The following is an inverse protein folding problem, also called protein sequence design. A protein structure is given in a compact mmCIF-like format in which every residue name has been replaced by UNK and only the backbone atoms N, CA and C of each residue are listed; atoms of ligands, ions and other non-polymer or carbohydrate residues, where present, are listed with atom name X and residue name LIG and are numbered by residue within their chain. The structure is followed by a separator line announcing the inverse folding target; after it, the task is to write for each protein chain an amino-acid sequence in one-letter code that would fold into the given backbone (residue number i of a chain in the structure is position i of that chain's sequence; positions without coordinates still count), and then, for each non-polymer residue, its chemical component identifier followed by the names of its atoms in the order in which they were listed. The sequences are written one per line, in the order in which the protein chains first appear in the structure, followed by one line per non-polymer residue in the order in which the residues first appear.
data_IF_711957180834
#
_entry.id   IF_711957180834
#
_cell.length_a   1.000
_cell.length_b   1.000
_cell.length_c   1.000
_cell.angle_alpha   90.00
_cell.angle_beta   90.00
_cell.angle_gamma   90.00
#
_symmetry.space_group_name_H-M   'P 1'
#
loop_
_entity.id
_entity.type
_entity.pdbx_description
1 polymer ?
#
# COMPACT_ATOMS: atom_id res chain seq x y z
N UNK A 1 -41.01 48.43 -63.72
CA UNK A 1 -39.82 48.60 -63.28
C UNK A 1 -39.70 47.41 -61.98
N UNK A 2 -38.39 46.38 -62.42
CA UNK A 2 -38.16 44.96 -61.99
C UNK A 2 -37.61 45.31 -60.28
N UNK A 3 -37.60 44.60 -59.03
CA UNK A 3 -36.35 43.94 -58.39
C UNK A 3 -36.96 43.30 -57.63
N UNK A 4 -37.13 41.57 -57.80
CA UNK A 4 -36.73 40.49 -57.47
C UNK A 4 -36.03 40.65 -55.86
N UNK A 5 -36.79 39.84 -55.52
CA UNK A 5 -36.94 38.41 -54.27
C UNK A 5 -35.50 39.17 -53.38
N UNK A 6 -35.53 38.09 -52.47
CA UNK A 6 -34.95 37.88 -50.93
C UNK A 6 -33.90 37.28 -50.14
N UNK A 7 -33.94 37.70 -48.85
CA UNK A 7 -32.77 36.69 -48.06
C UNK A 7 -33.41 36.77 -46.59
N UNK A 8 -33.35 35.32 -46.05
CA UNK A 8 -33.73 34.49 -44.66
C UNK A 8 -32.63 35.71 -43.89
N UNK A 9 -32.79 35.49 -42.68
CA UNK A 9 -32.06 36.01 -41.88
C UNK A 9 -32.00 34.59 -40.46
N UNK A 10 -30.95 33.45 -40.64
CA UNK A 10 -30.83 32.98 -39.86
C UNK A 10 -30.79 32.97 -38.36
N UNK A 11 -31.29 32.26 -37.31
CA UNK A 11 -31.18 31.91 -36.38
C UNK A 11 -29.57 32.11 -36.09
N UNK A 12 -29.07 32.87 -35.50
CA UNK A 12 -28.04 32.85 -34.71
C UNK A 12 -28.05 32.18 -33.12
N UNK A 13 -28.44 30.61 -33.10
CA UNK A 13 -28.31 29.42 -31.75
C UNK A 13 -26.82 30.04 -31.58
N UNK A 14 -26.41 31.28 -30.78
CA UNK A 14 -25.22 31.11 -29.91
C UNK A 14 -24.88 29.90 -28.87
N UNK A 15 -24.48 28.77 -29.43
CA UNK A 15 -24.25 27.87 -28.70
C UNK A 15 -23.22 28.31 -27.39
N UNK A 16 -23.67 28.51 -26.21
CA UNK A 16 -22.84 29.16 -24.99
C UNK A 16 -21.97 27.77 -24.01
N UNK A 17 -20.95 26.84 -25.20
CA UNK A 17 -20.37 25.49 -24.61
C UNK A 17 -19.18 25.17 -24.98
N UNK A 18 -18.37 26.17 -25.66
CA UNK A 18 -16.71 26.08 -25.48
C UNK A 18 -15.99 26.14 -24.16
N UNK A 19 -16.62 26.83 -22.67
CA UNK A 19 -15.89 27.57 -22.05
C UNK A 19 -15.89 26.36 -20.50
N UNK A 20 -16.91 26.08 -20.84
CA UNK A 20 -17.41 25.21 -19.60
C UNK A 20 -17.10 23.47 -19.78
N UNK A 21 -16.69 22.80 -20.92
CA UNK A 21 -15.74 21.63 -21.10
C UNK A 21 -14.70 21.85 -21.64
N UNK A 22 -14.20 23.21 -21.88
CA UNK A 22 -12.47 22.85 -21.53
C UNK A 22 -12.46 23.04 -19.99
N UNK A 23 -12.72 23.70 -19.32
CA UNK A 23 -12.82 23.86 -17.61
C UNK A 23 -12.73 22.63 -17.07
N UNK A 24 -13.90 21.30 -17.69
CA UNK A 24 -13.25 20.08 -16.92
C UNK A 24 -12.68 19.39 -17.33
N UNK A 25 -11.99 19.58 -18.55
CA UNK A 25 -11.37 18.71 -18.96
C UNK A 25 -10.13 19.19 -18.65
N UNK A 26 -9.60 20.69 -18.38
CA UNK A 26 -8.53 20.52 -17.41
C UNK A 26 -8.11 20.09 -16.26
N UNK A 27 -9.70 20.27 -15.41
CA UNK A 27 -9.51 19.92 -14.11
C UNK A 27 -9.41 18.15 -14.35
N UNK A 28 -10.00 17.51 -15.24
CA UNK A 28 -9.98 15.91 -14.79
C UNK A 28 -8.38 15.93 -15.44
N UNK A 29 -8.03 16.74 -16.14
CA UNK A 29 -6.12 16.41 -16.84
C UNK A 29 -5.67 15.99 -15.79
N UNK A 30 -5.15 17.56 -14.53
CA UNK A 30 -4.46 17.74 -13.22
C UNK A 30 -4.94 16.65 -12.60
N UNK A 31 -6.13 16.08 -12.53
CA UNK A 31 -6.34 15.06 -11.51
C UNK A 31 -6.10 13.54 -11.91
N UNK A 32 -5.44 13.52 -13.13
CA UNK A 32 -5.06 12.56 -13.99
C UNK A 32 -3.60 12.49 -13.69
N UNK A 33 -2.84 13.80 -14.10
CA UNK A 33 -1.86 14.22 -13.67
C UNK A 33 -1.15 13.52 -12.04
N UNK A 34 -2.22 14.04 -11.51
CA UNK A 34 -1.87 13.93 -9.85
C UNK A 34 -1.95 12.21 -9.51
N UNK A 35 -2.82 12.09 -9.80
CA UNK A 35 -3.40 11.03 -9.56
C UNK A 35 -1.74 9.30 -10.08
N UNK A 36 -0.75 10.10 -11.39
CA UNK A 36 0.18 9.71 -12.03
C UNK A 36 1.29 10.06 -11.20
N UNK A 37 1.53 10.88 -10.62
CA UNK A 37 2.50 11.81 -9.72
C UNK A 37 2.12 10.42 -8.32
N UNK A 38 1.01 10.48 -7.77
CA UNK A 38 1.21 9.67 -6.46
C UNK A 38 1.00 8.49 -6.87
N UNK A 39 1.01 7.65 -7.91
CA UNK A 39 1.29 6.02 -7.87
C UNK A 39 2.65 6.06 -8.43
N UNK A 40 3.58 6.87 -9.26
CA UNK A 40 4.80 6.83 -9.79
C UNK A 40 5.77 7.27 -8.38
N UNK A 41 5.32 7.80 -7.03
CA UNK A 41 5.63 7.89 -6.06
C UNK A 41 6.03 6.58 -5.31
N UNK A 42 4.88 5.77 -5.18
CA UNK A 42 5.05 4.50 -4.58
C UNK A 42 5.89 3.45 -5.29
N UNK A 43 5.43 3.38 -6.40
CA UNK A 43 6.56 2.27 -7.77
C UNK A 43 7.95 3.21 -7.46
N UNK A 44 8.39 4.15 -6.95
CA UNK A 44 10.06 4.38 -6.98
C UNK A 44 10.49 4.35 -5.31
N UNK A 45 9.66 3.72 -4.73
CA UNK A 45 10.00 3.42 -2.98
C UNK A 45 9.65 1.95 -3.09
N UNK A 46 9.82 0.89 -4.00
CA UNK A 46 10.02 -0.55 -4.06
C UNK A 46 8.77 -0.75 -4.35
N UNK A 47 7.72 -0.51 -4.69
CA UNK A 47 6.52 -1.39 -4.65
C UNK A 47 6.59 -2.17 -5.58
N UNK A 48 6.11 -3.46 -5.16
CA UNK A 48 6.02 -4.97 -6.12
C UNK A 48 4.77 -5.45 -6.28
N UNK A 49 4.33 -5.53 -7.78
CA UNK A 49 2.61 -6.20 -7.31
C UNK A 49 2.85 -7.43 -6.81
N UNK A 50 3.78 -8.10 -7.36
CA UNK A 50 4.09 -10.02 -6.98
C UNK A 50 5.35 -9.56 -6.06
N UNK A 51 5.19 -10.84 -4.92
CA UNK A 51 6.18 -10.95 -4.05
C UNK A 51 7.50 -11.86 -5.34
N UNK A 52 8.52 -11.91 -5.22
CA UNK A 52 8.98 -12.69 -5.97
C UNK A 52 9.38 -14.04 -5.56
N UNK A 53 9.36 -15.25 -6.80
CA UNK A 53 9.35 -16.61 -6.06
C UNK A 53 10.24 -16.90 -5.36
N UNK A 54 9.77 -17.42 -4.05
CA UNK A 54 11.10 -17.43 -3.08
C UNK A 54 10.57 -18.75 -2.40
N UNK A 55 11.40 -19.77 -2.13
CA UNK A 55 11.32 -20.96 -1.25
C UNK A 55 10.77 -20.62 -0.73
N UNK A 56 9.63 -21.78 0.09
CA UNK A 56 8.61 -21.74 0.98
C UNK A 56 10.14 -21.97 2.42
N UNK A 57 9.93 -20.96 3.21
CA UNK A 57 10.82 -21.04 4.19
C UNK A 57 10.06 -21.76 5.58
N UNK A 58 11.60 -21.51 6.46
CA UNK A 58 10.88 -21.39 7.94
C UNK A 58 12.23 -21.18 8.84
N UNK A 59 11.48 -20.65 10.25
CA UNK A 59 12.49 -20.18 11.13
C UNK A 59 12.31 -20.89 12.18
N UNK A 60 13.78 -21.07 12.65
CA UNK A 60 14.48 -22.10 13.68
C UNK A 60 14.60 -21.21 15.09
N UNK A 61 14.42 -21.44 15.72
CA UNK A 61 14.64 -21.21 17.04
C UNK A 61 13.76 -19.73 17.69
N UNK A 62 12.68 -20.01 17.15
CA UNK A 62 11.65 -18.91 17.34
C UNK A 62 11.40 -18.96 18.73
N UNK A 63 11.78 -17.59 19.74
CA UNK A 63 11.49 -17.58 20.94
C UNK A 63 11.36 -16.04 21.24
N UNK A 64 10.89 -15.78 22.31
CA UNK A 64 10.57 -14.59 22.84
C UNK A 64 9.20 -14.00 23.20
N UNK A 65 8.80 -12.76 23.64
CA UNK A 65 7.48 -12.86 24.41
C UNK A 65 6.14 -11.13 23.59
N UNK A 66 5.45 -12.19 23.14
CA UNK A 66 4.63 -11.13 22.20
C UNK A 66 3.26 -10.48 23.22
N UNK A 67 2.82 -9.28 23.09
CA UNK A 67 1.58 -9.25 23.90
C UNK A 67 0.78 -8.29 22.49
N UNK A 68 -0.25 -8.54 22.57
CA UNK A 68 -1.67 -8.34 20.91
C UNK A 68 -2.97 -8.08 22.24
N UNK A 69 -3.21 -6.90 21.87
CA UNK A 69 -5.11 -6.55 21.79
C UNK A 69 -5.47 -6.32 21.11
N UNK A 70 -6.64 -6.85 20.82
CA UNK A 70 -8.14 -6.15 19.82
C UNK A 70 -8.76 -4.53 20.56
N UNK A 71 -8.32 -3.70 20.02
CA UNK A 71 -9.38 -3.11 20.43
C UNK A 71 -11.04 -3.10 19.96
N UNK A 72 -11.85 -2.32 20.16
CA UNK A 72 -13.03 -2.43 20.22
C UNK A 72 -13.62 -1.98 18.83
N UNK A 73 -13.09 -0.31 18.28
CA UNK A 73 -13.01 -0.14 16.94
C UNK A 73 -11.52 0.27 16.50
N UNK A 74 -10.51 0.34 17.12
CA UNK A 74 -8.94 0.86 16.58
C UNK A 74 -8.37 -1.06 15.87
N UNK A 75 -7.11 -0.45 15.25
CA UNK A 75 -6.51 -1.21 14.68
C UNK A 75 -5.95 -2.35 15.81
N UNK A 76 -5.51 -3.52 16.01
CA UNK A 76 -4.83 -4.39 16.67
C UNK A 76 -3.70 -3.93 17.25
N UNK A 77 -3.02 -3.51 18.87
CA UNK A 77 -1.95 -3.66 19.03
C UNK A 77 -1.35 -4.43 19.18
N UNK A 78 0.26 -4.70 18.87
CA UNK A 78 0.89 -5.74 19.06
C UNK A 78 2.62 -5.04 19.27
N UNK A 79 2.99 -5.82 20.55
CA UNK A 79 4.37 -5.41 21.05
C UNK A 79 4.61 -6.50 21.61
N UNK A 80 6.42 -6.42 21.84
CA UNK A 80 7.30 -7.27 22.37
C UNK A 80 8.40 -7.85 21.90
N UNK A 81 8.99 -8.55 22.13
CA UNK A 81 10.22 -9.16 21.61
C UNK A 81 10.37 -10.59 21.17
N UNK A 82 10.54 -10.40 19.52
CA UNK A 82 10.72 -11.47 19.07
C UNK A 82 12.70 -12.20 18.86
N UNK A 83 12.88 -13.43 19.34
CA UNK A 83 14.28 -13.66 18.38
C UNK A 83 13.90 -15.03 17.61
N UNK A 84 14.78 -14.94 16.35
CA UNK A 84 14.76 -16.09 15.46
C UNK A 84 16.20 -16.48 15.69
N UNK A 85 16.89 -17.74 15.96
CA UNK A 85 18.13 -18.02 15.38
C UNK A 85 18.60 -18.14 14.14
N UNK A 86 17.87 -18.54 13.61
CA UNK A 86 17.96 -18.42 12.26
C UNK A 86 16.90 -19.12 11.22
N UNK A 87 16.40 -18.21 10.31
CA UNK A 87 15.58 -17.89 9.05
C UNK A 87 15.70 -18.76 7.57
N UNK A 88 15.25 -19.69 7.22
CA UNK A 88 15.41 -20.18 6.01
C UNK A 88 14.18 -19.79 4.95
N UNK A 89 14.62 -19.36 3.47
CA UNK A 89 13.93 -18.83 2.62
C UNK A 89 12.89 -17.75 3.09
N UNK A 90 11.54 -17.72 2.60
CA UNK A 90 10.44 -16.88 3.22
C UNK A 90 9.75 -17.61 4.00
N UNK A 91 9.12 -16.74 5.32
CA UNK A 91 7.86 -17.40 5.76
C UNK A 91 7.15 -16.05 6.52
N UNK A 92 6.19 -16.82 6.80
CA UNK A 92 4.74 -16.34 7.22
C UNK A 92 4.89 -15.93 9.06
N UNK A 93 5.36 -14.95 9.37
CA UNK A 93 5.26 -15.28 11.22
C UNK A 93 4.12 -14.82 11.71
N UNK A 94 2.98 -15.88 12.17
CA UNK A 94 2.13 -15.23 12.80
C UNK A 94 1.93 -14.07 14.05
N UNK A 95 1.87 -13.11 14.03
CA UNK A 95 1.99 -12.22 15.45
C UNK A 95 1.07 -11.96 16.43
N UNK A 96 -0.58 -12.70 15.72
CA UNK A 96 -1.73 -12.23 16.39
C UNK A 96 -2.76 -12.99 15.52
N UNK A 97 -3.46 -13.51 16.94
CA UNK A 97 -4.55 -14.72 16.03
C UNK A 97 -6.01 -13.87 16.91
N UNK A 98 -6.89 -14.53 16.49
CA UNK A 98 -8.57 -13.95 16.76
C UNK A 98 -9.10 -14.87 16.12
N UNK A 99 -10.14 -15.40 17.22
CA UNK A 99 -11.34 -16.09 16.43
C UNK A 99 -12.61 -15.56 16.39
N UNK A 100 -12.84 -14.77 16.94
CA UNK A 100 -13.28 -13.61 16.19
C UNK A 100 -13.89 -13.47 14.88
N UNK A 101 -14.85 -13.37 14.03
CA UNK A 101 -15.31 -13.29 13.06
C UNK A 101 -15.56 -11.80 12.39
N UNK A 102 -15.74 -11.07 13.30
CA UNK A 102 -15.83 -9.53 13.26
C UNK A 102 -14.31 -9.25 13.04
N UNK A 103 -13.61 -9.26 13.54
CA UNK A 103 -12.02 -9.02 13.39
C UNK A 103 -11.38 -9.29 12.23
N UNK A 104 -12.39 -10.51 11.40
CA UNK A 104 -11.32 -10.90 10.14
C UNK A 104 -11.61 -9.92 8.59
N UNK A 105 -10.05 -9.77 8.88
CA UNK A 105 -10.08 -9.05 7.57
C UNK A 105 -9.49 -7.59 7.31
N UNK A 106 -9.78 -7.49 8.83
CA UNK A 106 -9.33 -5.92 9.40
C UNK A 106 -7.45 -5.61 9.34
N UNK A 107 -7.52 -4.40 8.61
CA UNK A 107 -6.02 -4.13 9.07
C UNK A 107 -5.06 -3.74 9.77
N UNK A 108 -3.69 -4.39 10.07
CA UNK A 108 -3.15 -4.19 10.90
C UNK A 108 -1.74 -3.91 10.90
N UNK A 109 -1.40 -3.29 11.71
CA UNK A 109 0.57 -2.72 11.46
C UNK A 109 0.70 -2.51 12.69
N UNK A 110 2.38 -3.25 12.35
CA UNK A 110 3.00 -3.59 12.79
C UNK A 110 4.41 -2.57 12.78
N UNK A 111 5.08 -1.95 13.98
CA UNK A 111 6.03 -1.02 13.67
C UNK A 111 7.10 -1.56 14.82
N UNK A 112 8.65 -1.40 14.69
CA UNK A 112 9.35 -1.71 15.25
C UNK A 112 10.37 -1.52 14.63
N UNK A 113 11.70 -2.02 15.36
CA UNK A 113 13.46 -2.32 14.88
C UNK A 113 13.61 -3.69 14.85
N UNK A 114 14.41 -4.19 13.60
CA UNK A 114 14.75 -5.37 13.57
C UNK A 114 16.56 -5.28 12.81
N UNK A 115 16.75 -6.18 14.12
CA UNK A 115 18.61 -6.83 13.51
C UNK A 115 18.60 -7.91 12.84
N UNK A 116 19.46 -8.20 12.33
CA UNK A 116 20.44 -9.54 11.73
C UNK A 116 21.58 -9.43 11.94
N UNK A 117 22.21 -10.88 12.32
CA UNK A 117 23.81 -11.05 12.58
C UNK A 117 24.42 -11.20 11.58
N UNK A 118 23.69 -12.29 11.25
CA UNK A 118 24.54 -12.54 9.57
C UNK A 118 23.37 -12.86 8.54
N UNK A 119 23.45 -12.88 7.23
CA UNK A 119 22.77 -12.92 6.10
C UNK A 119 22.01 -11.54 6.04
N UNK A 120 20.87 -11.26 5.14
CA UNK A 120 19.98 -10.27 4.97
C UNK A 120 18.60 -10.52 5.47
N UNK A 121 17.67 -9.90 5.81
CA UNK A 121 16.43 -9.85 6.62
C UNK A 121 15.36 -9.14 5.34
N UNK A 122 14.41 -9.40 5.19
CA UNK A 122 13.84 -8.77 4.14
C UNK A 122 12.28 -8.80 4.91
N UNK A 123 11.81 -7.37 5.29
CA UNK A 123 10.56 -7.47 6.11
C UNK A 123 9.39 -7.26 5.02
N UNK A 124 8.32 -7.47 4.61
CA UNK A 124 7.19 -7.18 3.65
C UNK A 124 6.29 -6.30 4.12
N UNK A 125 5.77 -5.71 3.89
CA UNK A 125 4.71 -4.79 4.34
C UNK A 125 3.96 -5.30 3.05
N UNK A 126 2.34 -5.31 3.38
CA UNK A 126 1.19 -5.29 2.28
C UNK A 126 0.68 -4.27 2.50
N UNK A 127 0.41 -3.58 0.90
CA UNK A 127 0.23 -2.36 0.18
C UNK A 127 -1.18 -2.28 -0.22
N UNK A 128 -1.97 -1.63 -0.39
CA UNK A 128 -3.12 -0.81 -0.52
C UNK A 128 -3.24 0.66 -0.66
N UNK A 129 -3.03 1.04 -2.10
CA UNK A 129 -3.05 2.35 -2.45
C UNK A 129 -4.56 2.78 -3.46
N UNK A 130 -5.17 3.46 -3.22
CA UNK A 130 -5.67 4.10 -4.36
C UNK A 130 -4.99 5.76 -4.99
N UNK A 131 -3.90 5.70 -5.74
CA UNK A 131 -3.86 6.97 -5.90
C UNK A 131 -4.72 8.24 -6.74
N UNK A 132 -5.60 7.59 -7.51
CA UNK A 132 -7.16 8.13 -7.75
C UNK A 132 -8.03 8.88 -6.88
N UNK A 133 -8.08 8.14 -6.01
CA UNK A 133 -9.49 8.70 -4.65
C UNK A 133 -8.03 9.56 -3.69
N UNK A 134 -7.19 9.13 -3.64
CA UNK A 134 -6.14 10.05 -2.99
C UNK A 134 -6.00 11.29 -3.68
N UNK A 135 -6.01 11.30 -5.40
CA UNK A 135 -5.43 12.74 -5.40
C UNK A 135 -6.84 13.80 -5.26
N UNK A 136 -7.94 12.87 -5.37
CA UNK A 136 -9.33 14.00 -4.85
C UNK A 136 -9.20 14.71 -3.66
N UNK A 137 -8.75 14.57 -2.82
CA UNK A 137 -8.04 14.63 -1.77
C UNK A 137 -7.15 15.86 -1.24
N UNK A 138 -6.09 16.23 -2.59
CA UNK A 138 -5.12 16.91 -2.49
C UNK A 138 -6.12 17.97 -3.64
N UNK A 139 -6.76 18.30 -4.17
CA UNK A 139 -7.42 18.87 -5.21
C UNK A 139 -8.45 19.82 -4.53
N UNK A 140 -8.54 20.76 -4.97
CA UNK A 140 -9.60 21.99 -4.77
C UNK A 140 -10.79 21.68 -5.31
N UNK A 141 -10.33 21.50 -7.32
CA UNK A 141 -12.04 20.22 -7.29
C UNK A 141 -11.59 19.47 -7.97
N UNK A 142 -12.08 18.04 -7.76
CA UNK A 142 -11.85 16.95 -8.29
C UNK A 142 -12.65 16.83 -10.00
N UNK A 143 -12.52 15.81 -10.34
CA UNK A 143 -12.67 15.42 -11.54
C UNK A 143 -13.84 14.31 -11.03
N UNK A 144 -15.37 14.14 -11.83
CA UNK A 144 -16.28 13.91 -11.63
C UNK A 144 -16.20 12.33 -12.71
N UNK A 145 -15.71 12.73 -13.36
CA UNK A 145 -15.30 11.57 -14.94
C UNK A 145 -14.60 10.54 -13.83
N UNK A 146 -14.52 9.28 -14.81
CA UNK A 146 -13.75 7.93 -14.09
C UNK A 146 -12.45 8.42 -14.87
N UNK A 147 -11.47 7.51 -13.85
CA UNK A 147 -10.71 7.84 -14.51
C UNK A 147 -10.03 6.90 -15.81
N UNK A 148 -8.78 7.22 -16.84
CA UNK A 148 -9.11 6.85 -17.99
C UNK A 148 -8.06 5.62 -18.12
N UNK A 149 -7.58 5.18 -16.85
CA UNK A 149 -6.55 3.55 -16.26
C UNK A 149 -6.63 3.47 -14.94
N UNK A 150 -6.18 2.21 -14.55
CA UNK A 150 -6.76 1.60 -13.52
C UNK A 150 -4.74 2.09 -12.54
N UNK A 151 -5.63 3.20 -11.33
CA UNK A 151 -4.70 3.24 -10.63
C UNK A 151 -4.13 2.59 -9.48
N UNK A 152 -4.94 1.98 -9.38
CA UNK A 152 -5.17 0.97 -8.11
C UNK A 152 -3.58 0.28 -7.75
N UNK A 153 -3.39 0.73 -6.44
CA UNK A 153 -1.59 -0.56 -6.33
C UNK A 153 -2.20 -1.44 -4.98
N UNK A 154 -1.94 -2.93 -5.86
CA UNK A 154 -2.06 -4.10 -4.56
C UNK A 154 -1.06 -4.64 -4.64
N UNK A 155 -0.08 -4.83 -3.32
CA UNK A 155 1.48 -5.00 -3.77
C UNK A 155 1.74 -5.32 -2.36
N UNK A 156 2.93 -5.23 -2.67
CA UNK A 156 3.80 -5.26 -1.72
C UNK A 156 4.96 -3.53 -1.55
N UNK A 157 5.56 -3.26 -0.03
CA UNK A 157 6.75 -3.05 -0.27
C UNK A 157 8.16 -4.04 0.64
N UNK A 158 8.95 -3.15 0.50
CA UNK A 158 10.19 -4.04 1.40
C UNK A 158 10.57 -3.36 2.19
N UNK A 159 11.43 -3.85 3.08
CA UNK A 159 12.96 -2.97 4.08
C UNK A 159 13.47 -3.93 4.21
N UNK A 160 14.66 -3.54 3.87
CA UNK A 160 15.95 -4.73 4.04
C UNK A 160 16.52 -4.06 4.92
N UNK A 161 16.67 -5.05 6.17
CA UNK A 161 18.22 -5.06 7.14
C UNK A 161 19.27 -5.56 6.69
N UNK A 162 20.29 -5.12 6.65
CA UNK A 162 21.25 -5.55 6.73
C UNK A 162 22.01 -6.33 7.74
N UNK A 163 23.03 -7.39 7.56
CA UNK A 163 23.90 -7.92 8.42
C UNK A 163 24.53 -6.62 9.62
N UNK A 164 23.99 -7.26 10.89
CA UNK A 164 25.06 -6.21 12.00
C UNK A 164 24.38 -4.72 11.68
N UNK A 165 22.78 -4.21 11.28
CA UNK A 165 22.22 -3.36 11.07
C UNK A 165 20.93 -3.64 11.90
N UNK A 166 20.78 -2.67 12.67
CA UNK A 166 19.64 -1.82 13.15
C UNK A 166 18.67 -1.22 12.82
N UNK A 167 17.64 -1.40 12.24
CA UNK A 167 16.90 -0.60 11.27
C UNK A 167 15.23 -0.40 11.81
N UNK A 168 14.74 0.64 11.28
CA UNK A 168 13.80 0.68 11.99
C UNK A 168 12.41 -0.18 10.68
N UNK A 169 11.26 -0.07 10.83
CA UNK A 169 10.50 -1.14 10.14
C UNK A 169 8.82 -0.64 10.24
N UNK A 170 8.08 -0.40 9.53
CA UNK A 170 6.94 -0.16 10.14
C UNK A 170 5.87 -1.42 8.69
N UNK A 171 5.39 -2.15 9.00
CA UNK A 171 4.76 -3.19 8.40
C UNK A 171 3.15 -3.87 8.46
N UNK A 172 2.60 -3.29 7.72
CA UNK A 172 0.89 -4.02 7.33
C UNK A 172 1.28 -5.46 7.10
N UNK A 173 0.64 -6.15 8.43
CA UNK A 173 0.52 -7.23 8.41
C UNK A 173 -0.19 -8.23 7.08
N UNK A 174 -0.44 -9.25 6.69
CA UNK A 174 -1.08 -9.96 5.88
C UNK A 174 -1.77 -10.96 7.04
N UNK A 175 -3.19 -10.29 6.34
CA UNK A 175 -4.45 -11.03 6.90
C UNK A 175 -4.96 -12.65 6.27
N UNK A 176 -5.10 -13.81 7.19
CA UNK A 176 -5.48 -15.14 6.84
C UNK A 176 -6.59 -15.84 7.78
N UNK A 177 -7.79 -15.82 7.55
CA UNK A 177 -8.86 -17.00 8.81
C UNK A 177 -8.73 -16.57 9.84
N UNK A 178 -8.46 -14.96 10.49
CA UNK A 178 -8.42 -14.41 11.97
C UNK A 178 -6.59 -14.58 12.14
N UNK A 179 -5.64 -15.03 11.39
CA UNK A 179 -4.63 -14.96 11.45
C UNK A 179 -3.83 -13.61 11.16
N UNK A 180 -2.49 -12.80 11.55
CA UNK A 180 -2.25 -11.64 11.21
C UNK A 180 -0.44 -11.58 11.44
N UNK A 181 -0.14 -11.83 10.17
CA UNK A 181 1.29 -12.57 10.03
C UNK A 181 2.62 -11.71 9.02
N UNK A 182 3.49 -11.23 9.87
CA UNK A 182 4.37 -10.57 9.14
C UNK A 182 4.77 -11.45 8.16
N UNK A 183 5.27 -11.01 7.00
CA UNK A 183 6.22 -11.82 5.95
C UNK A 183 7.81 -11.46 5.75
N UNK A 184 8.43 -12.41 6.39
CA UNK A 184 9.53 -12.11 6.55
C UNK A 184 10.80 -13.11 5.30
N UNK A 185 11.68 -12.83 5.10
CA UNK A 185 12.43 -13.78 4.02
C UNK A 185 14.11 -13.55 4.26
N UNK A 186 15.02 -14.59 4.20
CA UNK A 186 16.25 -14.53 3.82
C UNK A 186 16.43 -14.53 2.17
N UNK A 187 16.97 -14.00 1.75
CA UNK A 187 16.60 -13.53 0.34
C UNK A 187 18.00 -14.15 -0.19
N UNK A 188 19.23 -14.18 0.44
CA UNK A 188 20.51 -15.28 0.45
C UNK A 188 19.95 -16.33 0.43
N UNK A 189 18.99 -17.39 1.23
CA UNK A 189 18.54 -18.17 1.32
C UNK A 189 18.64 -18.40 3.05
N UNK A 190 19.78 -17.91 3.73
CA UNK A 190 19.55 -18.03 5.27
C UNK A 190 20.05 -16.59 5.77
N UNK A 191 18.94 -16.45 6.82
CA UNK A 191 19.88 -15.43 7.62
C UNK A 191 19.72 -15.35 9.59
N UNK A 192 20.62 -15.03 10.23
CA UNK A 192 20.73 -15.98 11.59
C UNK A 192 21.04 -14.77 12.74
N UNK A 193 20.33 -15.02 14.07
CA UNK A 193 20.35 -14.44 14.86
C UNK A 193 19.98 -12.76 14.41
N UNK A 194 18.50 -13.21 14.36
CA UNK A 194 17.31 -11.86 13.92
C UNK A 194 16.61 -11.44 15.29
N UNK A 195 16.79 -10.40 15.53
CA UNK A 195 16.02 -9.58 16.65
C UNK A 195 14.83 -8.65 16.23
N UNK A 196 13.58 -8.86 16.66
CA UNK A 196 12.75 -8.26 16.31
C UNK A 196 12.07 -7.17 17.51
N UNK A 197 12.26 -5.84 17.48
CA UNK A 197 11.14 -5.44 18.62
C UNK A 197 10.48 -4.53 18.05
N UNK A 198 9.10 -4.97 18.44
CA UNK A 198 7.89 -4.50 18.01
C UNK A 198 6.81 -3.44 19.10
N UNK A 199 6.88 -2.39 18.70
CA UNK A 199 6.22 -1.07 19.30
C UNK A 199 4.40 -1.19 19.29
N UNK A 200 4.15 -1.47 20.49
CA UNK A 200 2.79 -1.29 21.04
C UNK A 200 2.28 -0.29 20.51
N UNK A 201 1.70 0.18 19.67
CA UNK A 201 1.02 1.09 18.95
C UNK A 201 -0.66 0.58 18.47
#
# INVERSE_FOLDING_TARGET
MTIRAPLTLLLTLMVAAPVTASRRDEVHARHVEQARQLRQFYLDRGFMATLPDARDGRALGVAGARRSTFGLSGAPSISGELRIERLEGRMRLSLLRTRDALKYGRTARVSGTASVTQGRLLVYSRMTADPWNMARALLDTASSRPPPEDFRLEGWTVTEIPAGQTMAFNAQLLTMGGDYMLVLEAPDGVAEGIRLVLDGR
#
